data_IF_569172757947
#
_entry.id   IF_569172757947
#
_cell.length_a   1.000
_cell.length_b   1.000
_cell.length_c   1.000
_cell.angle_alpha   90.00
_cell.angle_beta   90.00
_cell.angle_gamma   90.00
#
_symmetry.space_group_name_H-M   'P 1'
#
loop_
_entity.id
_entity.type
_entity.pdbx_description
1 polymer ?
#
# COMPACT_ATOMS: atom_id res chain seq x y z
N UNK A 1 -58.22 34.47 34.23
CA UNK A 1 -56.64 35.07 33.85
C UNK A 1 -56.22 33.40 33.36
N UNK A 2 -56.07 33.25 31.95
CA UNK A 2 -56.14 31.92 31.72
C UNK A 2 -54.70 31.99 31.21
N UNK A 3 -54.11 31.16 31.66
CA UNK A 3 -52.92 30.60 31.47
C UNK A 3 -52.30 29.36 30.05
N UNK A 4 -51.73 30.55 29.08
CA UNK A 4 -51.77 29.25 27.90
C UNK A 4 -50.35 28.47 28.47
N UNK A 5 -50.28 26.70 28.18
CA UNK A 5 -49.95 25.94 28.39
C UNK A 5 -48.79 26.01 27.01
N UNK A 6 -47.60 26.27 26.55
CA UNK A 6 -47.28 26.29 25.27
C UNK A 6 -46.15 24.81 25.65
N UNK A 7 -46.63 23.75 24.50
CA UNK A 7 -46.32 22.55 24.27
C UNK A 7 -45.06 22.81 23.24
N UNK A 8 -43.66 22.45 23.80
CA UNK A 8 -43.10 22.77 22.59
C UNK A 8 -42.69 21.27 22.65
N UNK A 9 -42.94 21.43 21.18
CA UNK A 9 -42.74 19.60 20.67
C UNK A 9 -41.20 19.24 20.21
N UNK A 10 -40.37 19.09 20.69
CA UNK A 10 -39.08 18.56 20.69
C UNK A 10 -39.38 17.61 19.11
N UNK A 11 -38.91 17.71 17.81
CA UNK A 11 -38.68 17.21 16.85
C UNK A 11 -37.18 16.41 16.80
N UNK A 12 -36.64 15.13 17.43
CA UNK A 12 -35.41 14.78 17.13
C UNK A 12 -35.40 13.91 15.80
N UNK A 13 -34.48 14.83 14.94
CA UNK A 13 -33.70 14.52 14.11
C UNK A 13 -33.05 13.41 14.22
N UNK A 14 -33.77 11.74 13.70
CA UNK A 14 -32.45 10.72 13.79
C UNK A 14 -31.98 10.91 12.40
N UNK A 15 -31.09 11.45 12.49
CA UNK A 15 -30.06 10.82 11.69
C UNK A 15 -29.55 10.05 11.50
N UNK A 16 -30.12 8.31 10.03
CA UNK A 16 -29.71 7.64 10.23
C UNK A 16 -28.26 7.65 9.29
N UNK A 17 -27.22 7.64 10.07
CA UNK A 17 -26.51 7.11 9.15
C UNK A 17 -26.20 5.99 8.32
N UNK A 18 -26.76 6.15 7.01
CA UNK A 18 -26.46 4.59 6.20
C UNK A 18 -24.80 4.15 6.12
N UNK A 19 -24.16 3.40 6.78
CA UNK A 19 -23.10 3.23 6.88
C UNK A 19 -23.02 2.45 5.74
N UNK A 20 -22.85 2.86 3.99
CA UNK A 20 -22.30 1.96 2.65
C UNK A 20 -21.30 1.04 3.42
N UNK A 21 -21.21 0.03 3.52
CA UNK A 21 -20.85 -0.88 3.15
C UNK A 21 -19.73 -1.27 1.93
N UNK A 22 -18.57 -0.64 1.66
CA UNK A 22 -18.33 -0.65 0.52
C UNK A 22 -18.17 -2.09 0.36
N UNK A 23 -19.06 -2.45 -0.31
CA UNK A 23 -18.34 -3.86 -0.91
C UNK A 23 -17.35 -4.32 -1.18
N UNK A 24 -16.10 -4.71 -0.99
CA UNK A 24 -14.80 -5.47 -1.22
C UNK A 24 -15.20 -5.56 -2.71
N UNK A 25 -14.31 -5.43 -3.78
CA UNK A 25 -14.42 -5.78 -5.05
C UNK A 25 -14.14 -6.83 -5.10
N UNK A 26 -14.89 -7.89 -5.24
CA UNK A 26 -14.16 -9.60 -5.60
C UNK A 26 -13.21 -9.49 -7.05
N UNK A 27 -12.09 -10.01 -6.69
CA UNK A 27 -11.45 -9.98 -7.86
C UNK A 27 -11.03 -11.59 -8.20
N UNK A 28 -12.21 -12.25 -9.02
CA UNK A 28 -11.93 -13.65 -8.79
C UNK A 28 -10.76 -14.61 -9.54
N UNK A 29 -10.21 -13.64 -10.44
CA UNK A 29 -9.05 -13.83 -11.46
C UNK A 29 -7.31 -13.68 -10.74
N UNK A 30 -7.57 -13.13 -9.46
CA UNK A 30 -6.42 -12.70 -8.48
C UNK A 30 -5.77 -13.90 -7.99
N UNK A 31 -4.70 -14.20 -7.57
CA UNK A 31 -3.92 -15.04 -7.28
C UNK A 31 -4.44 -15.32 -5.47
N UNK A 32 -4.31 -16.25 -5.26
CA UNK A 32 -4.65 -16.18 -3.32
C UNK A 32 -3.26 -15.83 -2.43
N UNK A 33 -1.92 -16.51 -3.02
CA UNK A 33 -1.16 -15.93 -2.28
C UNK A 33 -0.70 -14.13 -2.61
N UNK A 34 -1.52 -13.11 -3.60
CA UNK A 34 -1.21 -11.97 -3.54
C UNK A 34 -2.81 -11.55 -2.57
N UNK A 35 -3.84 -12.29 -2.57
CA UNK A 35 -5.11 -11.58 -1.22
C UNK A 35 -4.11 -11.73 0.06
N UNK A 36 -3.74 -12.85 0.02
CA UNK A 36 -2.75 -13.29 1.56
C UNK A 36 -1.52 -11.90 1.94
N UNK A 37 -1.15 -12.08 0.65
CA UNK A 37 0.11 -10.84 1.06
C UNK A 37 -0.42 -9.62 1.41
N UNK A 38 -1.66 -9.31 0.55
CA UNK A 38 -2.45 -7.72 0.99
C UNK A 38 -2.78 -7.95 2.05
N UNK A 39 -3.75 -8.62 2.50
CA UNK A 39 -4.31 -9.09 3.85
C UNK A 39 -3.43 -8.92 5.36
N UNK A 40 -2.14 -9.25 5.11
CA UNK A 40 -0.81 -9.63 5.76
C UNK A 40 0.03 -8.08 6.12
N UNK A 41 0.49 -7.16 5.21
CA UNK A 41 0.95 -6.17 5.27
C UNK A 41 0.09 -5.09 5.22
N UNK A 42 -0.96 -5.15 4.50
CA UNK A 42 -1.64 -4.04 4.27
C UNK A 42 -2.95 -3.39 4.94
N UNK A 43 -2.91 -3.85 6.09
CA UNK A 43 -3.79 -3.87 7.03
C UNK A 43 -4.53 -2.35 7.26
N UNK A 44 -5.88 -2.41 6.79
CA UNK A 44 -6.41 -0.98 6.88
C UNK A 44 -6.69 -0.42 5.17
N UNK A 45 -6.14 -1.41 4.47
CA UNK A 45 -6.08 -0.98 3.09
C UNK A 45 -7.02 -1.99 2.08
N UNK A 46 -7.79 -1.64 1.27
CA UNK A 46 -8.49 -2.20 0.05
C UNK A 46 -7.93 -2.18 -1.33
N UNK A 47 -8.15 -3.33 -2.09
CA UNK A 47 -7.72 -3.31 -3.45
C UNK A 47 -8.61 -1.94 -4.32
N UNK A 48 -7.87 -1.41 -4.97
CA UNK A 48 -8.97 -0.23 -5.56
C UNK A 48 -8.86 -0.96 -7.53
N UNK A 49 -7.63 -1.27 -7.61
CA UNK A 49 -7.60 -2.15 -8.90
C UNK A 49 -6.76 -3.02 -9.07
N UNK A 50 -7.00 -3.99 -10.06
CA UNK A 50 -6.41 -5.24 -9.91
C UNK A 50 -5.94 -5.24 -11.62
N UNK A 51 -4.86 -5.67 -11.94
CA UNK A 51 -4.77 -5.75 -13.93
C UNK A 51 -4.08 -6.86 -13.54
N UNK A 52 -4.13 -8.21 -14.58
CA UNK A 52 -3.37 -8.80 -15.16
C UNK A 52 -2.70 -8.83 -16.50
N UNK A 53 -1.69 -8.08 -16.33
CA UNK A 53 -0.44 -7.86 -17.92
C UNK A 53 -0.28 -9.29 -18.21
N UNK A 54 0.02 -9.32 -19.43
CA UNK A 54 0.32 -10.17 -20.34
C UNK A 54 1.67 -9.85 -21.14
N UNK A 55 2.67 -10.18 -20.60
CA UNK A 55 4.41 -10.02 -21.62
C UNK A 55 4.28 -11.18 -22.41
N UNK A 56 5.21 -11.08 -23.62
CA UNK A 56 4.86 -12.13 -24.85
C UNK A 56 5.18 -13.84 -24.07
N UNK A 57 6.12 -14.01 -23.17
CA UNK A 57 6.13 -15.13 -22.13
C UNK A 57 5.61 -15.59 -20.85
N UNK A 58 5.44 -14.35 -20.34
CA UNK A 58 4.84 -14.08 -18.89
C UNK A 58 3.90 -13.19 -18.14
N UNK A 59 3.31 -13.79 -17.40
CA UNK A 59 1.95 -12.88 -16.36
C UNK A 59 2.65 -12.13 -15.35
N UNK A 60 2.24 -11.01 -15.10
CA UNK A 60 2.28 -9.64 -14.37
C UNK A 60 0.96 -9.76 -13.54
N UNK A 61 1.16 -9.31 -12.21
CA UNK A 61 -0.06 -9.01 -11.66
C UNK A 61 0.22 -7.54 -10.87
N UNK A 62 -0.98 -6.33 -11.22
CA UNK A 62 -0.28 -5.87 -11.31
C UNK A 62 -1.86 -5.01 -10.07
N UNK A 63 -1.50 -4.67 -8.86
CA UNK A 63 -2.36 -4.20 -8.05
C UNK A 63 -2.44 -2.90 -7.25
N UNK A 64 -3.12 -1.67 -7.17
CA UNK A 64 -3.45 -0.68 -6.39
C UNK A 64 -3.90 -1.22 -5.15
N UNK A 65 -3.13 -0.46 -4.16
CA UNK A 65 -4.29 -1.06 -2.76
C UNK A 65 -4.54 0.61 -2.16
N UNK A 66 -5.78 1.09 -1.66
CA UNK A 66 -5.64 2.14 -1.11
C UNK A 66 -6.36 2.77 0.22
N UNK A 67 -6.19 3.09 0.98
CA UNK A 67 -6.82 3.71 2.36
C UNK A 67 -7.40 5.55 1.99
N UNK A 68 -7.62 6.13 3.09
CA UNK A 68 -8.15 7.59 2.98
C UNK A 68 -7.03 8.34 2.71
N UNK A 69 -5.63 8.15 3.12
CA UNK A 69 -4.47 8.41 3.24
C UNK A 69 -3.29 8.22 2.23
N UNK A 70 -3.30 6.96 1.65
CA UNK A 70 -2.28 6.95 0.59
C UNK A 70 -2.95 6.06 -0.14
N UNK A 71 -2.20 5.57 -1.71
CA UNK A 71 -2.26 4.50 -2.26
C UNK A 71 -0.80 4.18 -2.74
N UNK A 72 -0.97 2.82 -2.75
CA UNK A 72 0.24 2.05 -3.36
C UNK A 72 0.21 0.98 -4.39
N UNK A 73 1.32 1.29 -5.31
CA UNK A 73 1.37 0.12 -6.60
C UNK A 73 1.80 -1.15 -5.93
N UNK A 74 1.69 -2.38 -6.57
CA UNK A 74 2.67 -3.33 -6.18
C UNK A 74 2.25 -4.44 -7.55
N UNK A 75 3.60 -4.57 -7.76
CA UNK A 75 3.71 -5.70 -9.19
C UNK A 75 4.05 -7.02 -8.42
N UNK A 76 3.44 -8.33 -8.99
CA UNK A 76 3.93 -9.73 -8.50
C UNK A 76 3.87 -10.53 -9.40
N UNK A 77 5.04 -11.58 -10.09
CA UNK A 77 5.61 -11.96 -10.86
C UNK A 77 3.93 -13.09 -10.82
N UNK A 78 4.01 -14.24 -11.92
CA UNK A 78 3.32 -14.90 -12.20
C UNK A 78 2.88 -15.84 -11.09
N UNK A 79 3.65 -16.20 -10.40
CA UNK A 79 4.09 -17.03 -8.96
C UNK A 79 3.44 -16.78 -7.65
N UNK A 80 2.49 -15.06 -8.17
CA UNK A 80 1.99 -14.32 -6.62
C UNK A 80 3.16 -13.55 -6.03
N UNK A 81 4.59 -13.62 -6.42
CA UNK A 81 5.69 -12.64 -5.38
C UNK A 81 5.86 -11.46 -5.70
N UNK A 82 6.20 -10.71 -4.34
CA UNK A 82 6.48 -9.68 -4.90
C UNK A 82 7.46 -9.18 -5.41
N UNK A 83 7.25 -8.29 -6.11
CA UNK A 83 8.30 -7.49 -7.37
C UNK A 83 9.00 -6.05 -6.64
N UNK A 84 8.05 -5.70 -6.71
CA UNK A 84 7.86 -4.11 -6.54
C UNK A 84 6.59 -3.47 -5.98
N UNK A 85 6.84 -2.57 -5.06
CA UNK A 85 6.09 -1.96 -4.22
C UNK A 85 6.83 -0.27 -4.13
N UNK A 86 5.45 0.38 -4.33
CA UNK A 86 5.82 1.76 -5.03
C UNK A 86 4.52 2.56 -4.34
N UNK A 87 5.26 4.15 -3.38
CA UNK A 87 4.17 4.93 -2.79
C UNK A 87 3.41 6.07 -4.64
N UNK A 88 2.03 6.04 -4.93
CA UNK A 88 1.96 6.53 -5.68
C UNK A 88 1.82 8.55 -5.84
N UNK A 89 2.61 8.26 -4.22
CA UNK A 89 2.79 10.08 -4.39
C UNK A 89 3.68 10.24 -4.00
N UNK A 90 5.08 9.71 -3.99
CA UNK A 90 6.54 9.85 -3.70
C UNK A 90 6.86 10.69 -2.62
N UNK A 91 5.72 10.66 -1.60
CA UNK A 91 6.06 11.21 -0.51
C UNK A 91 5.88 10.32 1.13
N UNK A 92 4.59 9.42 0.49
CA UNK A 92 4.40 8.53 1.72
C UNK A 92 5.27 7.42 1.76
N UNK A 93 5.71 7.01 3.17
CA UNK A 93 7.00 5.97 3.25
C UNK A 93 5.85 5.25 2.96
N UNK A 94 6.69 3.74 2.39
CA UNK A 94 6.54 2.28 2.58
C UNK A 94 6.05 1.85 4.15
N UNK A 95 4.89 1.10 4.09
CA UNK A 95 4.69 0.19 5.33
C UNK A 95 5.98 -0.55 6.00
N UNK A 96 6.51 -0.14 6.89
CA UNK A 96 7.32 -1.02 7.59
C UNK A 96 8.08 -1.95 7.69
N UNK A 97 6.72 -3.20 7.71
CA UNK A 97 6.92 -4.56 7.69
C UNK A 97 6.68 -4.88 6.29
N UNK A 98 6.78 -4.36 4.91
CA UNK A 98 6.85 -4.84 3.58
C UNK A 98 8.33 -4.75 3.01
N UNK A 99 9.14 -4.66 4.04
CA UNK A 99 10.58 -4.47 3.71
C UNK A 99 11.31 -5.38 4.53
N UNK A 100 12.42 -5.86 4.10
CA UNK A 100 13.51 -6.41 4.89
C UNK A 100 13.87 -5.18 5.98
N UNK A 101 13.92 -5.64 7.15
CA UNK A 101 14.82 -5.20 8.23
C UNK A 101 15.94 -4.55 8.04
N UNK A 102 17.03 -5.87 7.52
CA UNK A 102 18.21 -5.14 7.32
C UNK A 102 18.24 -4.17 6.35
N UNK A 103 17.31 -4.11 5.15
CA UNK A 103 17.64 -2.90 4.32
C UNK A 103 16.79 -1.72 5.04
N UNK A 104 16.12 -1.75 5.62
CA UNK A 104 15.08 -0.06 6.27
C UNK A 104 16.02 -0.14 7.62
N UNK A 105 16.80 -0.78 8.35
CA UNK A 105 17.57 -0.24 9.06
C UNK A 105 19.01 0.51 8.61
N UNK A 106 19.58 -0.24 7.11
CA UNK A 106 20.82 0.05 7.20
C UNK A 106 20.42 1.73 5.90
N UNK A 107 19.45 1.60 5.42
CA UNK A 107 19.14 3.21 4.38
C UNK A 107 18.61 4.26 5.72
N UNK A 108 17.61 4.06 6.71
CA UNK A 108 17.31 5.08 7.57
C UNK A 108 18.68 5.49 8.18
N UNK A 109 19.38 4.44 8.94
CA UNK A 109 21.16 4.92 9.19
C UNK A 109 21.79 5.67 8.45
N UNK A 110 21.43 5.80 7.10
CA UNK A 110 21.96 6.68 5.89
C UNK A 110 21.92 7.35 5.80
N UNK A 111 20.77 7.65 5.70
CA UNK A 111 19.53 8.65 5.64
C UNK A 111 18.26 8.90 6.41
N UNK A 112 19.14 9.75 7.96
CA UNK A 112 18.21 9.73 8.39
C UNK A 112 16.61 10.69 8.37
N UNK A 113 16.66 11.65 7.46
CA UNK A 113 15.96 12.10 7.61
C UNK A 113 14.87 12.31 6.26
N UNK A 114 15.22 11.00 5.40
CA UNK A 114 14.24 10.46 4.51
C UNK A 114 13.62 9.27 4.95
N UNK A 115 12.65 8.56 3.62
CA UNK A 115 11.63 8.01 3.54
C UNK A 115 11.73 6.98 2.67
N UNK A 116 11.50 5.96 3.05
CA UNK A 116 11.68 5.06 1.55
C UNK A 116 10.27 4.91 1.10
N UNK A 117 10.19 5.55 -0.60
CA UNK A 117 9.18 5.54 -1.07
C UNK A 117 8.78 3.89 -2.17
N UNK A 118 9.61 3.55 -2.15
CA UNK A 118 9.77 2.56 -3.29
C UNK A 118 10.86 1.47 -2.94
N UNK A 119 10.56 0.41 -3.05
CA UNK A 119 11.58 -0.96 -3.27
C UNK A 119 11.01 -1.87 -4.38
N UNK A 120 12.31 -2.28 -5.09
CA UNK A 120 11.80 -3.43 -6.35
C UNK A 120 12.73 -4.60 -5.45
N UNK A 121 12.48 -5.43 -6.57
CA UNK A 121 13.63 -6.63 -6.42
C UNK A 121 13.29 -7.30 -7.74
N UNK A 122 15.12 -7.57 -8.06
CA UNK A 122 15.06 -8.62 -9.51
C UNK A 122 15.76 -10.39 -8.65
N UNK A 123 16.10 -11.24 -9.33
CA UNK A 123 16.82 -11.99 -9.47
C UNK A 123 17.96 -11.88 -7.73
N UNK A 124 18.88 -11.04 -8.19
CA UNK A 124 20.05 -10.92 -7.56
C UNK A 124 20.49 -9.47 -6.83
N UNK A 125 19.36 -8.63 -6.84
CA UNK A 125 19.51 -7.44 -6.05
C UNK A 125 18.32 -7.29 -5.57
N UNK A 126 18.09 -5.76 -4.91
CA UNK A 126 17.25 -5.09 -3.98
C UNK A 126 17.46 -3.79 -4.40
N UNK A 127 16.66 -2.77 -4.66
CA UNK A 127 16.56 -1.47 -4.29
C UNK A 127 15.77 -0.68 -3.68
N UNK A 128 16.21 0.66 -3.28
CA UNK A 128 15.13 0.93 -2.26
C UNK A 128 15.25 2.45 -3.28
N UNK A 129 13.82 3.03 -3.35
CA UNK A 129 13.95 4.82 -3.64
C UNK A 129 13.67 5.64 -2.36
N UNK A 130 14.31 6.55 -2.25
CA UNK A 130 14.07 7.49 -0.82
C UNK A 130 13.54 8.70 -1.37
N UNK A 131 12.84 9.41 -0.92
CA UNK A 131 12.01 10.70 -1.00
C UNK A 131 12.73 12.16 -1.23
N UNK A 132 14.36 11.57 -1.08
CA UNK A 132 14.84 12.72 -2.01
C UNK A 132 15.59 12.09 -2.95
N UNK A 133 15.06 11.21 -3.82
CA UNK A 133 15.47 10.93 -5.23
C UNK A 133 16.94 9.86 -5.23
N UNK A 134 17.18 9.25 -4.34
CA UNK A 134 18.39 8.57 -4.25
C UNK A 134 18.07 7.09 -3.87
N UNK A 135 18.53 6.65 -5.00
CA UNK A 135 18.41 4.82 -4.97
C UNK A 135 19.52 4.23 -4.05
N UNK A 136 19.32 3.04 -3.57
CA UNK A 136 20.22 2.48 -2.46
C UNK A 136 20.28 0.95 -3.37
N UNK A 137 21.19 0.42 -3.81
CA UNK A 137 21.05 -1.21 -3.79
C UNK A 137 22.13 -2.10 -3.65
N UNK A 138 20.95 -3.23 -3.36
CA UNK A 138 21.47 -4.23 -2.16
C UNK A 138 21.30 -5.68 -3.08
N UNK A 139 22.16 -6.57 -2.55
CA UNK A 139 22.35 -7.62 -3.23
C UNK A 139 20.89 -8.39 -2.61
N UNK A 140 20.60 -9.96 -2.94
CA UNK A 140 19.88 -10.34 -2.58
C UNK A 140 19.14 -10.79 -0.77
N UNK A 141 20.28 -10.53 -0.25
CA UNK A 141 20.99 -10.87 1.11
C UNK A 141 20.37 -9.90 1.72
N UNK A 142 20.54 -8.61 1.22
CA UNK A 142 20.29 -7.29 1.72
C UNK A 142 21.51 -6.08 2.50
N UNK A 143 22.70 -6.79 1.72
CA UNK A 143 24.17 -6.43 1.89
C UNK A 143 23.99 -5.24 0.82
N UNK A 144 24.58 -3.92 1.44
CA UNK A 144 24.65 -2.47 0.79
C UNK A 144 25.40 -2.88 -0.54
N UNK A 145 25.32 -2.60 -1.26
CA UNK A 145 26.13 -2.99 -2.69
C UNK A 145 27.05 -1.50 -3.14
N UNK A 146 25.88 -0.67 -3.51
CA UNK A 146 26.63 0.90 -3.98
C UNK A 146 25.00 1.87 -4.21
N UNK A 147 25.14 3.13 -4.51
CA UNK A 147 24.48 4.16 -5.06
C UNK A 147 23.80 3.95 -6.23
N UNK A 148 22.44 3.77 -6.48
CA UNK A 148 21.77 3.93 -7.86
C UNK A 148 22.51 5.21 -8.33
N UNK A 149 22.27 5.17 -9.72
CA UNK A 149 22.71 6.30 -10.49
C UNK A 149 21.81 7.55 -10.50
#
# INVERSE_FOLDING_TARGET
MKRASLLCAMVAIIATFHIQSVKAQDYPNMPQSIKEYIHKHFKGYHISHYEKERDFINYEHKVYVSNNRATFKMDFDKNGNVKSIESTDDKTPLPKNVLPVKITQHAISKFPNTRIIEWNRNKNTQAVELSNDRELVYDSKGNFLHLGD
#
